data_IF_684259590030
#
_entry.id   IF_684259590030
#
_cell.length_a   1.000
_cell.length_b   1.000
_cell.length_c   1.000
_cell.angle_alpha   90.00
_cell.angle_beta   90.00
_cell.angle_gamma   90.00
#
_symmetry.space_group_name_H-M   'P 1'
#
loop_
_entity.id
_entity.type
_entity.pdbx_description
1 polymer ?
#
# COMPACT_ATOMS: atom_id res chain seq x y z
N UNK A 1 -17.63 -15.56 7.79
CA UNK A 1 -16.41 -15.04 7.06
C UNK A 1 -16.46 -15.45 5.37
N UNK A 2 -15.95 -14.62 4.58
CA UNK A 2 -16.13 -15.15 3.63
C UNK A 2 -14.64 -14.45 2.72
N UNK A 3 -14.04 -14.87 1.69
CA UNK A 3 -12.95 -14.58 1.32
C UNK A 3 -12.58 -13.82 0.32
N UNK A 4 -11.99 -12.67 -0.07
CA UNK A 4 -11.38 -12.26 -1.21
C UNK A 4 -10.31 -12.79 -1.62
N UNK A 5 -9.85 -12.91 -2.88
CA UNK A 5 -8.35 -12.63 -3.33
C UNK A 5 -7.95 -11.50 -3.99
N UNK A 6 -6.72 -11.62 -3.44
CA UNK A 6 -5.92 -10.44 -3.37
C UNK A 6 -4.49 -10.66 -4.41
N UNK A 7 -4.44 -9.80 -5.24
CA UNK A 7 -3.38 -10.30 -6.27
C UNK A 7 -2.76 -8.66 -6.55
N UNK A 8 -1.29 -9.13 -6.18
CA UNK A 8 -0.77 -7.97 -6.21
C UNK A 8 0.56 -8.63 -7.31
N UNK A 9 0.91 -7.55 -8.64
CA UNK A 9 1.50 -8.08 -9.19
C UNK A 9 2.64 -7.01 -9.42
N UNK A 10 4.05 -7.42 -9.95
CA UNK A 10 5.35 -6.19 -10.67
C UNK A 10 5.78 -7.11 -11.53
N UNK A 11 6.45 -6.03 -11.67
CA UNK A 11 7.92 -6.18 -13.08
C UNK A 11 8.26 -7.74 -13.01
N UNK A 12 7.97 -8.35 -13.29
CA UNK A 12 8.85 -9.94 -13.01
C UNK A 12 8.33 -11.18 -12.00
N UNK A 13 7.40 -10.17 -11.66
CA UNK A 13 6.98 -11.63 -10.64
C UNK A 13 5.30 -11.19 -10.21
N UNK A 14 5.00 -11.58 -9.17
CA UNK A 14 3.16 -11.21 -8.40
C UNK A 14 3.13 -12.49 -7.70
N UNK A 15 2.51 -12.24 -6.85
CA UNK A 15 1.82 -12.96 -5.46
C UNK A 15 0.27 -12.67 -5.71
N UNK A 16 -0.08 -13.64 -4.67
CA UNK A 16 -1.44 -13.78 -4.11
C UNK A 16 -1.77 -14.63 -3.05
N UNK A 17 -3.33 -14.19 -2.33
CA UNK A 17 -3.31 -14.17 -1.31
C UNK A 17 -5.08 -14.49 -1.01
N UNK A 18 -5.02 -15.25 -0.58
CA UNK A 18 -6.69 -15.31 0.23
C UNK A 18 -7.02 -13.94 1.44
N UNK A 19 -7.67 -13.56 1.54
CA UNK A 19 -7.87 -12.67 3.06
C UNK A 19 -9.47 -12.80 3.44
N UNK A 20 -9.79 -12.89 4.94
CA UNK A 20 -10.88 -13.28 5.13
C UNK A 20 -11.51 -11.90 5.88
N UNK A 21 -13.35 -11.70 5.15
CA UNK A 21 -13.58 -10.78 5.60
C UNK A 21 -15.26 -11.09 6.31
N UNK A 22 -15.92 -10.23 7.13
CA UNK A 22 -17.06 -10.24 6.98
C UNK A 22 -17.88 -10.75 5.94
N UNK A 23 -18.88 -11.74 6.45
CA UNK A 23 -20.03 -11.92 5.51
C UNK A 23 -20.42 -10.87 4.52
N UNK A 24 -21.17 -9.87 5.32
CA UNK A 24 -21.60 -8.76 4.53
C UNK A 24 -20.73 -7.60 4.64
N UNK A 25 -19.27 -7.72 4.16
CA UNK A 25 -18.51 -7.15 3.91
C UNK A 25 -18.69 -6.23 2.85
N UNK A 26 -18.75 -4.76 3.05
CA UNK A 26 -19.26 -3.84 2.02
C UNK A 26 -17.70 -4.19 0.66
N UNK A 27 -18.42 -3.34 -0.46
CA UNK A 27 -17.26 -3.45 -1.64
C UNK A 27 -15.94 -2.34 -0.78
N UNK A 28 -16.78 -1.30 -0.12
CA UNK A 28 -15.13 -0.27 0.41
C UNK A 28 -14.11 -0.70 1.70
N UNK A 29 -15.12 -1.94 2.72
CA UNK A 29 -13.89 -3.01 3.24
C UNK A 29 -13.59 -3.92 2.79
N UNK A 30 -13.73 -4.60 1.64
CA UNK A 30 -12.82 -5.36 0.70
C UNK A 30 -11.76 -4.71 0.08
N UNK A 31 -11.91 -3.31 -0.27
CA UNK A 31 -10.75 -2.92 -0.44
C UNK A 31 -10.05 -2.03 0.31
N UNK A 32 -10.42 -1.84 1.27
CA UNK A 32 -9.21 -1.81 2.33
C UNK A 32 -8.33 -2.57 2.80
N UNK A 33 -9.11 -4.27 3.10
CA UNK A 33 -8.21 -5.61 3.70
C UNK A 33 -7.61 -5.50 2.35
N UNK A 34 -7.70 -5.51 1.39
CA UNK A 34 -7.04 -5.91 -0.33
C UNK A 34 -5.75 -4.52 0.14
N UNK A 35 -6.05 -3.49 0.06
CA UNK A 35 -5.32 -2.14 0.36
C UNK A 35 -4.13 -2.63 1.73
N UNK A 36 -4.61 -3.24 2.77
CA UNK A 36 -4.25 -3.42 3.70
C UNK A 36 -2.97 -4.24 3.48
N UNK A 37 -3.36 -5.83 3.13
CA UNK A 37 -2.72 -6.61 2.10
C UNK A 37 -1.64 -6.42 2.10
N UNK A 38 -1.84 -5.63 0.52
CA UNK A 38 -0.85 -4.75 -0.58
C UNK A 38 0.26 -4.14 0.56
N UNK A 39 0.01 -3.10 1.53
CA UNK A 39 1.04 -2.16 2.10
C UNK A 39 1.76 -3.41 3.17
N UNK A 40 1.17 -4.33 3.71
CA UNK A 40 2.29 -5.27 4.61
C UNK A 40 3.05 -6.03 3.75
N UNK A 41 2.67 -6.28 2.63
CA UNK A 41 3.78 -7.00 1.57
C UNK A 41 4.79 -5.90 0.50
N UNK A 42 4.05 -4.75 0.02
CA UNK A 42 5.25 -3.94 -0.59
C UNK A 42 5.62 -2.72 0.32
N UNK A 43 7.05 -2.36 0.48
CA UNK A 43 7.13 -1.45 0.80
C UNK A 43 6.87 -0.06 0.45
N UNK A 44 6.11 1.05 0.76
CA UNK A 44 5.94 2.01 0.27
C UNK A 44 5.92 3.13 1.37
N UNK A 45 6.27 4.49 0.77
CA UNK A 45 6.83 5.66 2.21
C UNK A 45 6.98 6.64 0.83
N UNK A 46 7.01 7.93 1.81
CA UNK A 46 7.27 9.16 1.23
C UNK A 46 8.12 10.10 2.49
N UNK A 47 8.31 11.17 2.21
CA UNK A 47 9.32 12.01 2.76
C UNK A 47 8.77 13.41 2.54
N UNK A 48 8.93 14.40 3.24
CA UNK A 48 8.74 15.64 2.94
C UNK A 48 9.74 16.31 1.91
N UNK A 49 10.13 17.34 1.22
CA UNK A 49 10.98 17.95 0.10
C UNK A 49 11.17 19.33 0.81
N UNK A 50 12.32 18.99 2.25
CA UNK A 50 12.72 20.58 2.67
C UNK A 50 13.20 21.54 1.27
N UNK A 51 12.67 22.85 1.61
CA UNK A 51 13.28 23.60 0.82
C UNK A 51 14.54 24.18 1.14
N UNK A 52 15.76 23.81 -0.04
CA UNK A 52 17.24 24.13 0.51
C UNK A 52 17.05 25.71 0.65
N UNK A 53 17.40 25.75 2.29
CA UNK A 53 17.53 27.44 2.58
C UNK A 53 18.78 27.50 1.37
N UNK A 54 18.49 29.20 0.56
CA UNK A 54 20.09 29.07 -0.02
C UNK A 54 21.10 29.88 1.06
N UNK A 55 22.08 28.89 0.19
CA UNK A 55 23.63 29.42 0.93
C UNK A 55 23.70 30.40 0.73
N UNK A 56 23.73 31.35 1.78
CA UNK A 56 24.66 32.46 1.78
C UNK A 56 26.11 32.20 1.94
N UNK A 57 26.45 32.63 0.77
CA UNK A 57 28.10 32.15 0.08
C UNK A 57 28.90 32.94 1.09
N UNK A 58 29.73 32.34 1.86
CA UNK A 58 30.68 33.36 2.76
C UNK A 58 31.27 34.09 1.95
N UNK A 59 31.50 35.05 1.81
CA UNK A 59 32.42 36.49 1.79
C UNK A 59 33.77 35.96 2.44
#
# INVERSE_FOLDING_TARGET
MKKIHVCVEWPGGGWNEEVEVEEDATQEEMEQAAADEFYNRCNYGWSEVEQAKPEVGNV
#
